data_IF_916298310694
#
_entry.id   IF_916298310694
#
_cell.length_a   1.000
_cell.length_b   1.000
_cell.length_c   1.000
_cell.angle_alpha   90.00
_cell.angle_beta   90.00
_cell.angle_gamma   90.00
#
_symmetry.space_group_name_H-M   'P 1'
#
loop_
_entity.id
_entity.type
_entity.pdbx_description
1 polymer ?
#
# COMPACT_ATOMS: atom_id res chain seq x y z
N UNK A 1 -3.51 -18.03 9.54
CA UNK A 1 -2.39 -16.71 10.31
C UNK A 1 -2.19 -16.30 9.11
N UNK A 2 -2.54 -15.07 8.84
CA UNK A 2 -1.40 -14.23 7.87
C UNK A 2 -0.61 -12.92 8.57
N UNK A 3 -0.43 -13.16 9.99
CA UNK A 3 0.80 -12.69 10.80
C UNK A 3 0.85 -12.77 11.84
N UNK A 4 2.05 -12.32 11.87
CA UNK A 4 2.85 -13.52 12.96
C UNK A 4 3.61 -12.74 13.74
N UNK A 5 3.96 -11.97 15.04
CA UNK A 5 4.87 -11.54 15.62
C UNK A 5 5.48 -12.22 17.26
N UNK A 6 6.51 -12.02 16.69
CA UNK A 6 7.23 -12.76 18.13
C UNK A 6 8.15 -11.43 18.72
N UNK A 7 7.82 -10.61 18.53
CA UNK A 7 8.96 -9.11 19.57
C UNK A 7 8.95 -9.47 21.07
N UNK A 8 7.77 -9.84 22.02
CA UNK A 8 8.15 -10.25 22.87
C UNK A 8 8.63 -12.05 23.36
N UNK A 9 9.30 -12.39 22.39
CA UNK A 9 10.04 -13.17 22.50
C UNK A 9 11.53 -13.05 22.70
N UNK A 10 12.09 -12.12 23.34
CA UNK A 10 13.67 -11.75 23.54
C UNK A 10 14.93 -13.03 23.92
N UNK A 11 13.99 -14.08 23.68
CA UNK A 11 14.79 -15.41 24.02
C UNK A 11 15.01 -16.55 22.86
N UNK A 12 14.01 -15.73 21.87
CA UNK A 12 14.37 -16.61 20.55
C UNK A 12 15.37 -17.12 20.28
N UNK A 13 15.32 -18.37 19.78
CA UNK A 13 16.56 -18.69 18.92
C UNK A 13 16.52 -19.06 17.39
N UNK A 14 15.30 -19.91 17.21
CA UNK A 14 15.00 -20.57 16.83
C UNK A 14 13.54 -20.32 15.73
N UNK A 15 13.02 -20.01 14.58
CA UNK A 15 11.78 -19.97 14.57
C UNK A 15 11.55 -20.53 12.84
N UNK A 16 10.66 -21.42 12.93
CA UNK A 16 10.01 -22.44 11.90
C UNK A 16 8.57 -21.81 11.69
N UNK A 17 8.10 -20.96 10.49
CA UNK A 17 7.24 -20.79 9.85
C UNK A 17 6.67 -20.59 8.50
N UNK A 18 7.37 -21.40 8.33
CA UNK A 18 6.96 -21.91 6.76
C UNK A 18 5.86 -22.42 6.39
N UNK A 19 5.55 -22.39 4.97
CA UNK A 19 4.65 -22.65 4.44
C UNK A 19 3.17 -22.37 4.89
N UNK A 20 2.99 -21.45 5.42
CA UNK A 20 2.18 -20.30 5.92
C UNK A 20 1.58 -19.20 4.69
N UNK A 21 0.47 -18.79 5.08
CA UNK A 21 0.10 -17.22 4.24
C UNK A 21 0.20 -16.31 4.55
N UNK A 22 1.22 -15.71 5.53
CA UNK A 22 1.98 -14.63 6.06
C UNK A 22 1.92 -13.87 5.19
N UNK A 23 1.33 -12.51 5.06
CA UNK A 23 1.70 -11.03 4.70
C UNK A 23 2.54 -10.11 5.65
N UNK A 24 2.24 -10.47 7.26
CA UNK A 24 3.66 -9.64 7.65
C UNK A 24 4.46 -10.90 8.87
N UNK A 25 5.44 -10.60 9.24
CA UNK A 25 6.37 -11.06 10.20
C UNK A 25 7.44 -10.11 10.88
N UNK A 26 6.71 -10.09 12.22
CA UNK A 26 7.57 -9.33 13.06
C UNK A 26 8.66 -10.21 14.18
N UNK A 27 9.96 -10.27 13.66
CA UNK A 27 11.24 -10.79 14.81
C UNK A 27 12.03 -9.46 15.26
N UNK A 28 11.46 -8.31 15.37
CA UNK A 28 11.93 -7.48 16.21
C UNK A 28 12.14 -7.41 17.70
N UNK A 29 12.90 -8.67 18.12
CA UNK A 29 12.32 -8.88 19.63
C UNK A 29 13.78 -8.38 20.39
N UNK A 30 14.28 -7.36 19.78
CA UNK A 30 15.22 -6.56 20.90
C UNK A 30 16.60 -7.22 21.18
N UNK A 31 16.92 -8.57 19.91
CA UNK A 31 17.94 -9.21 20.35
C UNK A 31 17.81 -10.13 18.92
N UNK A 32 17.78 -9.52 18.05
CA UNK A 32 17.85 -10.47 16.54
C UNK A 32 18.70 -11.68 16.22
N UNK A 33 20.69 -10.51 16.75
CA UNK A 33 21.30 -11.58 16.81
C UNK A 33 21.36 -13.15 17.26
N UNK A 34 20.46 -13.11 18.33
CA UNK A 34 20.21 -14.18 19.12
C UNK A 34 19.25 -15.52 18.23
N UNK A 35 18.84 -15.10 16.97
CA UNK A 35 18.17 -15.97 16.06
C UNK A 35 19.02 -16.34 15.69
N UNK A 36 19.41 -17.69 15.44
CA UNK A 36 20.32 -18.53 14.98
C UNK A 36 19.81 -19.11 13.22
N UNK A 37 18.38 -18.99 13.06
CA UNK A 37 17.68 -19.75 12.23
C UNK A 37 16.56 -19.57 12.59
N UNK A 38 15.97 -18.90 11.13
CA UNK A 38 15.11 -18.45 10.37
C UNK A 38 14.29 -19.42 9.37
N UNK A 39 13.18 -20.15 9.36
CA UNK A 39 12.79 -20.45 8.05
C UNK A 39 11.16 -20.09 8.39
N UNK A 40 10.97 -19.32 7.04
CA UNK A 40 9.64 -18.43 6.43
C UNK A 40 9.86 -18.41 5.10
N UNK A 41 9.86 -19.55 4.51
CA UNK A 41 9.80 -19.56 3.43
C UNK A 41 8.52 -20.49 2.61
N UNK A 42 7.35 -20.54 1.94
CA UNK A 42 6.76 -21.47 0.94
C UNK A 42 5.37 -19.99 1.98
N UNK A 43 5.69 -18.22 2.41
CA UNK A 43 4.98 -17.68 2.12
C UNK A 43 4.72 -16.53 1.38
N UNK A 44 4.15 -17.03 -0.04
CA UNK A 44 3.72 -16.11 -0.79
C UNK A 44 3.82 -14.46 -0.98
N UNK A 45 2.66 -14.14 -0.35
CA UNK A 45 2.20 -13.06 0.09
C UNK A 45 3.37 -12.47 1.55
N UNK A 46 4.22 -12.80 1.93
CA UNK A 46 5.10 -11.98 2.64
C UNK A 46 6.26 -11.31 1.73
N UNK A 47 5.93 -10.16 1.87
CA UNK A 47 6.84 -9.22 1.10
C UNK A 47 8.16 -8.42 2.55
N UNK A 48 7.89 -8.28 3.52
CA UNK A 48 8.73 -7.72 4.46
C UNK A 48 8.30 -8.67 5.97
N UNK A 49 9.77 -8.72 6.15
CA UNK A 49 10.37 -9.36 7.51
C UNK A 49 10.79 -8.46 8.40
N UNK A 50 10.18 -7.73 9.87
CA UNK A 50 10.49 -6.66 10.44
C UNK A 50 11.35 -7.15 11.65
N UNK A 51 12.56 -6.41 11.62
CA UNK A 51 13.98 -7.02 12.83
C UNK A 51 14.31 -5.62 12.97
N UNK A 52 15.31 -5.86 14.33
CA UNK A 52 16.06 -5.23 14.91
C UNK A 52 17.31 -4.66 14.10
N UNK A 53 17.97 -5.29 13.68
CA UNK A 53 18.92 -5.20 12.72
C UNK A 53 19.35 -5.93 11.52
N UNK A 54 18.70 -5.32 10.06
CA UNK A 54 18.49 -5.06 8.95
C UNK A 54 20.18 -5.79 8.29
N UNK A 55 21.63 -5.30 8.76
CA UNK A 55 22.86 -5.69 8.07
C UNK A 55 23.04 -7.04 8.62
N UNK A 56 22.96 -7.65 9.59
CA UNK A 56 22.47 -8.84 10.46
C UNK A 56 21.78 -9.95 9.59
N UNK A 57 20.78 -9.66 9.54
CA UNK A 57 19.63 -10.80 9.18
C UNK A 57 19.84 -10.67 7.39
N UNK A 58 20.04 -9.21 6.69
CA UNK A 58 20.68 -9.62 5.08
C UNK A 58 21.90 -10.48 5.19
N UNK A 59 22.93 -10.25 5.86
CA UNK A 59 24.29 -10.91 6.18
C UNK A 59 24.26 -12.62 6.14
N UNK A 60 22.62 -13.32 6.68
CA UNK A 60 22.53 -14.46 7.01
C UNK A 60 22.39 -15.46 5.58
N UNK A 61 23.15 -16.32 5.39
CA UNK A 61 22.97 -17.43 4.13
C UNK A 61 21.82 -18.48 4.74
N UNK A 62 21.23 -19.25 3.90
CA UNK A 62 20.05 -20.06 4.06
C UNK A 62 21.05 -21.80 4.45
N UNK A 63 20.85 -22.07 5.39
CA UNK A 63 21.51 -23.60 5.72
C UNK A 63 20.68 -24.33 6.16
N UNK A 64 19.68 -25.32 5.61
CA UNK A 64 18.14 -25.60 6.21
C UNK A 64 19.07 -27.60 6.68
N UNK A 65 20.10 -27.64 5.91
CA UNK A 65 20.92 -28.72 6.59
C UNK A 65 21.20 -28.57 8.04
N UNK A 66 22.07 -27.49 8.45
CA UNK A 66 22.56 -27.71 9.44
C UNK A 66 21.79 -26.57 10.30
N UNK A 67 20.32 -26.12 10.18
CA UNK A 67 19.51 -25.34 11.01
C UNK A 67 19.99 -23.95 11.07
N UNK A 68 20.86 -23.46 10.26
CA UNK A 68 21.32 -22.60 10.89
C UNK A 68 20.96 -21.36 9.45
N UNK A 69 21.23 -20.28 9.75
CA UNK A 69 20.70 -18.99 8.92
C UNK A 69 19.24 -18.69 8.54
N UNK A 70 18.87 -17.63 7.77
CA UNK A 70 17.63 -17.12 7.53
C UNK A 70 17.55 -17.96 6.05
N UNK A 71 15.93 -18.76 6.05
CA UNK A 71 15.83 -19.09 4.68
C UNK A 71 14.21 -18.28 4.62
N UNK A 72 14.25 -17.55 3.68
CA UNK A 72 12.71 -16.59 3.33
C UNK A 72 13.00 -16.61 2.08
N UNK A 73 11.65 -16.55 1.60
CA UNK A 73 11.08 -16.28 0.33
C UNK A 73 11.78 -15.45 -0.87
N UNK A 74 12.29 -15.21 -2.01
CA UNK A 74 12.53 -14.41 -3.29
C UNK A 74 12.07 -12.89 -2.78
N UNK A 75 10.68 -13.44 -2.80
CA UNK A 75 9.80 -11.70 -2.50
C UNK A 75 10.10 -11.19 -1.53
N UNK A 76 10.44 -11.91 -0.05
CA UNK A 76 10.52 -11.52 1.56
C UNK A 76 12.00 -10.60 1.23
N UNK A 77 11.55 -9.14 1.84
CA UNK A 77 12.89 -8.35 2.39
C UNK A 77 12.91 -8.17 3.93
N UNK A 78 13.97 -7.75 4.46
CA UNK A 78 14.73 -7.30 5.57
C UNK A 78 14.41 -5.73 6.20
N UNK A 79 13.40 -5.67 6.75
CA UNK A 79 13.58 -3.68 7.51
C UNK A 79 13.48 -3.84 8.92
N UNK A 80 13.72 -2.44 9.22
CA UNK A 80 13.50 -2.39 10.68
C UNK A 80 11.88 -1.67 10.38
N UNK A 81 11.47 -1.67 9.53
CA UNK A 81 9.92 -0.79 9.52
C UNK A 81 9.27 -1.11 8.40
N UNK A 82 8.34 -2.30 8.83
CA UNK A 82 7.59 -2.73 7.39
C UNK A 82 6.38 -2.37 7.40
N UNK A 83 6.12 -1.43 6.78
CA UNK A 83 5.08 -0.70 6.83
C UNK A 83 3.72 -1.28 5.71
N UNK A 84 3.11 -1.76 6.66
CA UNK A 84 1.70 -2.60 6.37
C UNK A 84 1.05 -1.67 5.14
N UNK A 85 1.14 -0.74 5.32
CA UNK A 85 0.60 -0.50 4.44
C UNK A 85 0.97 -1.05 2.78
N UNK A 86 -0.25 -1.14 2.04
CA UNK A 86 -0.51 -1.67 0.98
C UNK A 86 0.79 -0.98 0.06
N UNK A 87 1.28 -1.66 -0.25
CA UNK A 87 2.23 -0.55 -1.36
C UNK A 87 1.35 0.01 -2.54
N UNK A 88 0.87 0.92 -2.23
CA UNK A 88 -0.42 1.76 -3.16
C UNK A 88 0.61 1.72 -4.42
N UNK A 89 -0.09 0.70 -5.24
CA UNK A 89 0.29 0.25 -6.91
C UNK A 89 -0.73 1.78 -7.58
N UNK A 90 -0.38 2.71 -6.59
CA UNK A 90 -1.13 4.29 -7.30
C UNK A 90 0.34 5.13 -7.89
N UNK A 91 0.58 4.18 -8.89
CA UNK A 91 1.44 5.12 -9.94
C UNK A 91 -0.27 5.76 -10.36
N UNK A 92 -0.99 7.05 -9.85
CA UNK A 92 -2.10 7.89 -9.78
C UNK A 92 -2.04 8.15 -11.76
N UNK A 93 -3.02 7.29 -12.24
CA UNK A 93 -3.23 7.34 -13.43
C UNK A 93 -4.35 8.34 -13.59
N UNK A 94 -4.58 9.25 -12.70
CA UNK A 94 -5.56 10.05 -13.02
C UNK A 94 -4.82 11.44 -12.24
N UNK A 95 -4.73 12.15 -12.77
CA UNK A 95 -4.11 13.77 -12.40
C UNK A 95 -5.46 14.80 -12.57
N UNK A 96 -6.14 15.58 -11.41
CA UNK A 96 -6.47 16.18 -11.92
C UNK A 96 -6.01 18.10 -11.65
N UNK A 97 -6.30 18.84 -12.27
CA UNK A 97 -5.41 20.05 -12.35
C UNK A 97 -6.63 21.38 -12.75
N UNK A 98 -6.20 22.49 -12.72
CA UNK A 98 -5.86 22.97 -11.49
C UNK A 98 -6.64 22.51 -10.04
N UNK A 99 -6.14 22.05 -8.81
CA UNK A 99 -6.43 21.79 -7.96
C UNK A 99 -6.28 22.46 -6.48
N UNK A 100 -6.38 23.75 -6.02
CA UNK A 100 -7.62 24.52 -6.38
C UNK A 100 -8.03 25.42 -7.79
N UNK A 101 -9.64 25.04 -8.27
CA UNK A 101 -9.60 25.37 -9.41
C UNK A 101 -10.74 26.76 -8.79
N UNK A 102 -11.37 27.80 -10.49
CA UNK A 102 -11.64 28.93 -10.32
C UNK A 102 -12.96 28.53 -11.31
N UNK A 103 -12.77 27.97 -12.00
CA UNK A 103 -13.72 27.52 -13.27
C UNK A 103 -13.69 26.12 -13.60
N UNK A 104 -12.56 25.54 -14.55
CA UNK A 104 -12.46 24.40 -15.15
C UNK A 104 -11.33 23.09 -14.22
N UNK A 105 -12.01 22.07 -14.35
CA UNK A 105 -10.80 20.85 -13.86
C UNK A 105 -10.78 20.16 -15.34
N UNK A 106 -9.52 19.71 -15.37
CA UNK A 106 -8.84 18.68 -16.31
C UNK A 106 -8.55 17.60 -15.89
N UNK A 107 -9.00 16.39 -16.61
CA UNK A 107 -8.95 15.18 -15.68
C UNK A 107 -7.96 14.23 -16.82
N UNK A 108 -6.56 14.09 -16.31
CA UNK A 108 -5.68 13.21 -17.12
C UNK A 108 -5.69 11.79 -16.71
N UNK A 109 -5.70 11.26 -17.90
CA UNK A 109 -6.37 9.43 -17.75
C UNK A 109 -5.84 8.54 -18.35
N UNK A 110 -4.90 7.32 -17.71
CA UNK A 110 -4.42 6.40 -19.04
C UNK A 110 -6.10 5.70 -19.47
N UNK A 111 -6.98 5.84 -18.83
CA UNK A 111 -8.17 4.87 -19.22
C UNK A 111 -8.77 5.80 -19.31
N UNK A 112 -10.12 5.50 -20.96
CA UNK A 112 -11.20 6.12 -21.12
C UNK A 112 -11.99 6.41 -19.57
N UNK A 113 -12.65 7.10 -19.82
CA UNK A 113 -13.33 8.23 -18.82
C UNK A 113 -14.78 7.67 -19.22
N UNK A 114 -15.69 7.43 -18.81
CA UNK A 114 -17.03 6.99 -19.03
C UNK A 114 -18.14 8.24 -18.16
N UNK A 115 -17.89 8.00 -17.24
CA UNK A 115 -18.25 9.54 -16.38
C UNK A 115 -17.30 10.94 -15.13
N UNK A 116 -17.40 11.34 -15.18
CA UNK A 116 -17.43 12.46 -14.34
C UNK A 116 -18.70 12.69 -13.75
N UNK A 117 -18.35 12.98 -12.04
CA UNK A 117 -20.12 13.75 -11.42
C UNK A 117 -19.25 14.58 -10.17
N UNK A 118 -19.69 15.83 -9.87
CA UNK A 118 -19.71 16.54 -8.68
C UNK A 118 -20.74 15.97 -7.62
N UNK A 119 -20.32 16.04 -6.59
CA UNK A 119 -20.65 15.99 -5.30
C UNK A 119 -20.63 16.95 -4.48
N UNK A 120 -21.88 16.79 -3.89
CA UNK A 120 -21.24 17.58 -2.20
C UNK A 120 -20.77 17.32 -1.33
N UNK A 121 -20.28 17.65 -0.09
CA UNK A 121 -19.46 16.46 1.25
C UNK A 121 -20.70 16.02 1.36
N UNK A 122 -22.06 16.18 1.49
CA UNK A 122 -23.37 15.16 1.73
C UNK A 122 -23.55 14.13 1.19
N UNK A 123 -22.72 14.31 -0.23
CA UNK A 123 -23.52 12.97 -1.60
C UNK A 123 -23.95 13.39 -2.04
N UNK A 124 -24.83 14.78 -1.80
CA UNK A 124 -25.75 15.15 -3.04
C UNK A 124 -24.65 15.31 -4.78
N UNK A 125 -25.54 14.69 -5.77
CA UNK A 125 -24.87 14.71 -7.14
C UNK A 125 -25.52 16.59 -7.32
N UNK A 126 -24.34 17.28 -7.80
CA UNK A 126 -24.44 18.48 -8.39
C UNK A 126 -24.47 18.21 -10.12
N UNK A 127 -23.11 17.85 -10.38
CA UNK A 127 -23.22 18.04 -11.79
C UNK A 127 -22.49 16.70 -12.17
N UNK A 128 -22.89 15.83 -13.71
CA UNK A 128 -22.54 14.52 -14.18
C UNK A 128 -22.10 14.76 -15.49
N UNK A 129 -21.39 14.81 -16.18
CA UNK A 129 -21.14 14.24 -17.44
C UNK A 129 -20.32 13.10 -17.56
N UNK A 130 -20.76 12.47 -19.12
CA UNK A 130 -19.80 11.31 -19.71
C UNK A 130 -18.87 11.83 -20.84
N UNK A 131 -18.35 10.68 -20.75
CA UNK A 131 -17.17 10.67 -22.13
C UNK A 131 -16.18 12.10 -22.57
N UNK A 132 -15.66 12.44 -21.78
CA UNK A 132 -15.29 13.72 -21.25
C UNK A 132 -13.87 13.79 -20.44
N UNK A 133 -12.68 14.37 -20.15
CA UNK A 133 -11.73 14.23 -19.53
C UNK A 133 -11.63 16.26 -18.75
N UNK A 134 -13.09 17.08 -18.83
CA UNK A 134 -13.25 17.91 -18.44
C UNK A 134 -14.72 18.27 -17.56
N UNK A 135 -14.30 19.34 -16.70
CA UNK A 135 -16.25 19.36 -16.01
C UNK A 135 -15.95 21.26 -15.50
N UNK A 136 -16.73 22.14 -15.99
CA UNK A 136 -16.85 23.22 -15.89
C UNK A 136 -17.75 23.66 -14.85
N UNK A 137 -17.15 24.21 -13.68
CA UNK A 137 -17.26 24.68 -12.07
C UNK A 137 -17.65 26.08 -12.28
N UNK A 138 -17.79 26.83 -12.91
CA UNK A 138 -18.06 28.42 -13.41
C UNK A 138 -19.24 28.64 -12.49
N UNK A 139 -20.04 28.03 -12.32
CA UNK A 139 -21.15 27.82 -11.94
C UNK A 139 -21.55 27.57 -10.55
N UNK A 140 -20.50 26.76 -10.17
CA UNK A 140 -20.62 26.43 -8.32
C UNK A 140 -20.23 27.96 -7.58
N UNK A 141 -20.43 27.67 -6.26
CA UNK A 141 -19.85 28.53 -5.31
C UNK A 141 -18.62 27.99 -5.09
N UNK A 142 -17.82 29.12 -4.16
CA UNK A 142 -16.19 28.58 -3.27
C UNK A 142 -16.83 27.56 -2.44
N UNK A 143 -15.96 26.57 -1.89
CA UNK A 143 -16.00 25.38 -1.71
C UNK A 143 -15.39 23.87 -1.93
N UNK A 144 -15.63 22.91 -1.34
CA UNK A 144 -15.06 21.99 -1.25
C UNK A 144 -16.50 20.62 -2.17
N UNK A 145 -15.44 20.23 -3.08
CA UNK A 145 -16.58 19.27 -3.71
C UNK A 145 -15.84 17.50 -3.69
N UNK A 146 -16.76 16.53 -3.51
CA UNK A 146 -16.26 15.38 -4.26
C UNK A 146 -16.57 15.38 -5.95
N UNK A 147 -15.29 15.11 -6.29
CA UNK A 147 -15.38 14.43 -7.56
C UNK A 147 -14.90 12.93 -7.70
N UNK A 148 -15.92 12.53 -8.39
CA UNK A 148 -15.83 11.00 -8.61
C UNK A 148 -15.76 10.86 -10.37
N UNK A 149 -14.84 9.93 -10.71
CA UNK A 149 -14.02 9.60 -11.61
C UNK A 149 -14.10 8.16 -11.98
N UNK A 150 -15.33 7.46 -13.30
CA UNK A 150 -15.53 6.23 -13.68
C UNK A 150 -15.08 6.26 -15.05
N UNK A 151 -14.22 4.82 -15.15
CA UNK A 151 -13.66 4.39 -16.17
C UNK A 151 -13.84 3.20 -16.14
N UNK A 152 -14.20 2.36 -17.28
CA UNK A 152 -13.94 1.47 -17.71
C UNK A 152 -13.74 0.18 -16.16
N UNK A 153 -12.52 0.52 -15.97
CA UNK A 153 -12.10 -0.59 -14.85
C UNK A 153 -12.58 -0.19 -13.56
N UNK A 154 -12.50 0.98 -13.17
CA UNK A 154 -12.57 1.85 -11.35
C UNK A 154 -13.01 2.87 -11.91
N UNK A 155 -13.70 3.38 -10.30
CA UNK A 155 -14.17 4.62 -9.96
C UNK A 155 -13.61 4.90 -8.86
N UNK A 156 -12.74 6.30 -9.07
CA UNK A 156 -11.75 7.50 -8.12
C UNK A 156 -12.32 8.33 -7.82
N UNK A 157 -12.43 8.59 -6.33
CA UNK A 157 -13.19 9.51 -5.88
C UNK A 157 -11.81 10.73 -5.29
N UNK A 158 -12.14 12.23 -5.43
CA UNK A 158 -11.29 12.58 -5.04
C UNK A 158 -11.28 14.14 -4.32
N UNK A 159 -11.08 14.69 -3.61
CA UNK A 159 -11.51 15.93 -2.94
C UNK A 159 -10.92 17.21 -4.02
N UNK A 160 -11.56 18.07 -4.26
CA UNK A 160 -11.55 19.42 -5.06
C UNK A 160 -11.87 20.60 -4.24
N UNK A 161 -11.20 21.47 -4.68
CA UNK A 161 -11.13 22.97 -3.75
C UNK A 161 -11.94 23.75 -5.01
N UNK A 162 -12.70 24.61 -4.52
CA UNK A 162 -13.17 25.50 -5.92
C UNK A 162 -13.29 27.26 -5.02
N UNK A 163 -12.14 27.89 -5.68
CA UNK A 163 -12.40 29.05 -4.98
C UNK A 163 -13.33 30.18 -5.61
#
# INVERSE_FOLDING_TARGET
MTELDVSQISNLVRLSCQSNNLNYLNIQNGNNTNIVELVATQNPNLMCIQVDDVSYASSQTCNQSADTGFCVDANASFNTFCNLSVEDFETTKIKVYPNPTESKLIIESFYSIDKISIHSLIGQKILEKHNTSTIDLTNLKAGVYLLNISTENRTEVLKIVKK
#
